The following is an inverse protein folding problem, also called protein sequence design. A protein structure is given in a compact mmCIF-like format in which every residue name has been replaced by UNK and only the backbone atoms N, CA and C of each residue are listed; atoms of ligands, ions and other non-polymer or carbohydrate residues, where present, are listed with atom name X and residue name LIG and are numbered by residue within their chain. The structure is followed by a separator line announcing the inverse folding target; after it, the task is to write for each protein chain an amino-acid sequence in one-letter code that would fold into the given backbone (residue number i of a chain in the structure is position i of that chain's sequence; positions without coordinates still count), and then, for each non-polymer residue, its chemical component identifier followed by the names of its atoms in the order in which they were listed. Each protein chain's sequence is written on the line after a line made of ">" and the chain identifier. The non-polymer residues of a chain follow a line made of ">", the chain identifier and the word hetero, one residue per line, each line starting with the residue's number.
data_IF_992984316247
#
_entry.id   IF_992984316247
#
_cell.length_a   1.000
_cell.length_b   1.000
_cell.length_c   1.000
_cell.angle_alpha   90.00
_cell.angle_beta   90.00
_cell.angle_gamma   90.00
#
_symmetry.space_group_name_H-M   'P 1'
#
loop_
_entity.id
_entity.type
_entity.pdbx_description
1 polymer ?
#
# COMPACT_ATOMS: atom_id res chain seq x y z
N UNK A 1 -22.51 5.20 15.78
CA UNK A 1 -21.65 6.02 16.51
C UNK A 1 -21.64 6.47 16.19
N UNK A 2 -21.59 8.46 16.23
CA UNK A 2 -21.30 9.52 15.09
C UNK A 2 -19.38 10.11 15.31
N UNK A 3 -18.68 9.96 14.46
CA UNK A 3 -17.58 11.04 14.58
C UNK A 3 -17.77 12.18 14.79
N UNK A 4 -17.37 12.82 16.29
CA UNK A 4 -17.44 14.35 16.58
C UNK A 4 -18.36 14.41 17.62
N UNK A 5 -19.39 13.58 17.35
CA UNK A 5 -20.60 13.61 18.71
C UNK A 5 -19.93 12.45 19.46
N UNK A 6 -20.30 11.11 19.35
CA UNK A 6 -19.65 10.52 20.47
C UNK A 6 -18.54 9.96 20.96
N UNK A 7 -17.57 10.35 19.46
CA UNK A 7 -16.24 10.08 19.59
C UNK A 7 -15.45 10.67 18.80
N UNK A 8 -13.87 10.90 18.88
CA UNK A 8 -12.66 11.59 18.16
C UNK A 8 -11.97 10.49 17.65
N UNK A 9 -12.14 10.37 16.01
CA UNK A 9 -10.95 9.49 15.65
C UNK A 9 -9.40 9.93 15.98
N UNK A 10 -8.25 9.40 16.27
CA UNK A 10 -6.83 9.69 16.22
C UNK A 10 -6.23 10.02 15.15
N UNK A 11 -7.33 8.86 13.53
CA UNK A 11 -6.74 8.35 12.38
C UNK A 11 -7.85 8.59 11.73
N UNK A 12 -7.75 9.18 10.61
CA UNK A 12 -8.90 9.46 9.80
C UNK A 12 -8.06 8.49 8.55
N UNK A 13 -8.55 7.07 8.03
CA UNK A 13 -7.06 6.73 6.83
C UNK A 13 -8.15 6.05 6.11
N UNK A 14 -7.16 5.44 4.75
CA UNK A 14 -7.64 4.23 3.81
C UNK A 14 -8.16 3.23 4.25
N UNK A 15 -8.78 2.77 4.66
CA UNK A 15 -9.08 1.32 5.47
C UNK A 15 -10.00 0.25 4.75
N UNK A 16 -10.61 0.67 3.98
CA UNK A 16 -12.09 0.00 3.68
C UNK A 16 -11.65 -0.56 1.82
N UNK A 17 -12.26 -1.76 2.21
CA UNK A 17 -11.58 -2.65 0.68
C UNK A 17 -12.83 -2.12 -0.46
N UNK A 18 -12.36 -1.57 -1.31
CA UNK A 18 -13.00 -1.18 -2.88
C UNK A 18 -14.03 -2.16 -2.93
N UNK A 19 -15.11 -2.15 -3.38
CA UNK A 19 -16.34 -2.53 -4.06
C UNK A 19 -16.85 -1.97 -5.68
N UNK A 20 -17.07 -2.70 -6.35
CA UNK A 20 -17.99 -2.84 -7.36
C UNK A 20 -18.82 -1.67 -7.34
N UNK A 21 -19.32 -0.71 -8.09
CA UNK A 21 -19.88 0.28 -7.98
C UNK A 21 -19.45 1.33 -7.37
N UNK A 22 -17.99 1.48 -6.99
CA UNK A 22 -17.43 2.73 -6.08
C UNK A 22 -16.83 3.66 -7.36
N UNK A 23 -16.47 4.76 -6.49
CA UNK A 23 -16.12 5.16 -7.71
C UNK A 23 -14.63 5.59 -7.55
N UNK A 24 -13.65 5.66 -9.17
CA UNK A 24 -12.33 5.36 -8.91
C UNK A 24 -12.04 6.80 -8.49
N UNK A 25 -11.44 6.86 -7.60
CA UNK A 25 -10.34 8.22 -7.54
C UNK A 25 -9.50 9.21 -8.29
N UNK A 26 -9.40 8.53 -9.63
CA UNK A 26 -8.61 8.81 -10.60
C UNK A 26 -9.36 9.26 -11.43
N UNK A 27 -10.56 8.92 -11.92
CA UNK A 27 -11.13 9.29 -13.24
C UNK A 27 -12.73 9.24 -12.42
N UNK A 28 -12.93 9.41 -11.43
CA UNK A 28 -14.99 9.39 -11.19
C UNK A 28 -15.70 8.48 -11.54
N UNK A 29 -15.03 7.61 -12.77
CA UNK A 29 -15.93 6.01 -13.20
C UNK A 29 -16.25 5.06 -12.02
N UNK A 30 -16.93 4.37 -12.37
CA UNK A 30 -17.52 2.87 -11.40
C UNK A 30 -16.41 1.76 -11.56
N UNK A 31 -16.23 1.27 -10.44
CA UNK A 31 -15.34 0.51 -10.66
C UNK A 31 -15.57 -1.04 -10.75
N UNK A 32 -15.07 -1.98 -11.20
CA UNK A 32 -15.75 -3.73 -11.59
C UNK A 32 -14.92 -4.51 -10.96
N UNK A 33 -15.64 -5.43 -10.46
CA UNK A 33 -14.71 -6.12 -9.47
C UNK A 33 -14.91 -7.40 -10.33
N UNK A 34 -13.72 -7.77 -10.35
CA UNK A 34 -13.31 -9.70 -11.48
C UNK A 34 -12.78 -10.48 -10.51
N UNK A 35 -13.07 -11.93 -10.80
CA UNK A 35 -12.10 -13.26 -10.14
C UNK A 35 -10.95 -12.96 -11.42
N UNK A 36 -9.58 -13.33 -10.66
CA UNK A 36 -8.33 -14.00 -11.43
C UNK A 36 -7.45 -14.40 -10.79
N UNK A 37 -6.72 -15.38 -11.27
CA UNK A 37 -5.63 -16.23 -10.80
C UNK A 37 -4.23 -15.65 -11.01
N UNK A 38 -3.68 -15.08 -9.77
CA UNK A 38 -2.30 -14.61 -9.58
C UNK A 38 -1.03 -15.75 -10.14
N UNK A 39 -0.50 -15.44 -11.47
CA UNK A 39 0.95 -16.43 -11.88
C UNK A 39 1.78 -15.77 -11.33
N UNK A 40 2.01 -14.77 -10.96
CA UNK A 40 3.45 -14.36 -10.34
C UNK A 40 3.28 -12.99 -10.21
N UNK A 41 4.20 -12.60 -8.80
CA UNK A 41 4.30 -11.01 -8.70
C UNK A 41 5.90 -10.68 -8.98
N UNK A 42 5.90 -9.60 -8.66
CA UNK A 42 7.47 -8.55 -9.09
C UNK A 42 7.33 -7.71 -7.87
N UNK A 43 8.06 -7.69 -7.23
CA UNK A 43 8.38 -7.21 -5.98
C UNK A 43 10.08 -6.17 -5.92
N UNK A 44 9.71 -4.77 -5.82
CA UNK A 44 11.24 -3.92 -5.45
C UNK A 44 10.91 -3.90 -3.81
N UNK A 45 11.55 -4.74 -3.43
CA UNK A 45 11.78 -5.00 -2.21
C UNK A 45 12.81 -4.08 -1.23
N UNK A 46 13.98 -3.17 -2.33
CA UNK A 46 14.48 -2.47 -1.51
C UNK A 46 15.46 -2.79 -0.57
N UNK A 47 16.14 -2.11 0.70
CA UNK A 47 16.35 -2.64 1.23
C UNK A 47 16.42 -3.52 2.52
N UNK A 48 14.85 -3.63 2.32
CA UNK A 48 14.52 -4.39 4.30
C UNK A 48 15.05 -5.71 4.25
N UNK A 49 15.67 -6.50 3.45
CA UNK A 49 16.28 -7.82 3.77
C UNK A 49 17.78 -7.43 3.88
N UNK A 50 18.49 -6.65 2.84
CA UNK A 50 19.80 -6.63 3.08
C UNK A 50 20.56 -5.76 4.43
N UNK A 51 19.62 -4.60 4.89
CA UNK A 51 19.50 -4.20 6.16
C UNK A 51 19.11 -4.88 7.27
N UNK A 52 18.45 -6.38 7.35
CA UNK A 52 18.13 -6.64 8.79
C UNK A 52 19.03 -7.64 8.39
N UNK A 53 20.15 -8.18 7.56
CA UNK A 53 20.97 -9.47 7.12
C UNK A 53 22.34 -9.00 6.90
N UNK A 54 22.39 -7.21 7.46
CA UNK A 54 23.50 -6.67 7.38
C UNK A 54 24.10 -6.69 5.88
N UNK A 55 23.99 -7.22 4.68
CA UNK A 55 24.35 -7.23 3.40
C UNK A 55 24.84 -6.07 3.04
N UNK A 56 25.82 -5.34 2.66
CA UNK A 56 26.55 -4.20 2.51
C UNK A 56 27.43 -4.01 1.24
N UNK A 57 27.53 -3.48 0.64
CA UNK A 57 28.23 -3.17 -0.35
C UNK A 57 29.31 -2.07 -0.49
N UNK A 58 30.46 -1.30 -1.06
CA UNK A 58 30.73 -0.51 -0.96
C UNK A 58 30.49 0.95 -2.40
N UNK A 59 29.53 2.38 -2.05
CA UNK A 59 29.25 2.43 -3.08
C UNK A 59 30.45 3.27 -3.82
N UNK A 60 30.10 4.47 -4.73
CA UNK A 60 31.08 5.00 -5.75
C UNK A 60 31.98 5.90 -4.87
N UNK A 61 31.51 6.26 -3.87
CA UNK A 61 32.38 7.42 -2.70
C UNK A 61 32.98 6.11 -1.96
N UNK A 62 33.22 5.03 -1.77
CA UNK A 62 33.62 4.39 -1.61
C UNK A 62 33.10 3.49 0.60
N UNK A 63 32.17 4.26 0.68
CA UNK A 63 31.08 4.13 1.67
C UNK A 63 30.06 2.82 1.44
N UNK A 64 30.36 2.18 2.90
CA UNK A 64 29.68 1.38 2.89
C UNK A 64 27.82 1.22 4.23
#
# INVERSE_FOLDING_TARGET
>A
MRPGRDYVPDLVADIAAARGSHACERCGGQLEERRGIEVGNIFQLGTRYSEAMGVRFQDESGEL
#
